data_IF_099466021627
#
_entry.id   IF_099466021627
#
_cell.length_a   1.000
_cell.length_b   1.000
_cell.length_c   1.000
_cell.angle_alpha   90.00
_cell.angle_beta   90.00
_cell.angle_gamma   90.00
#
_symmetry.space_group_name_H-M   'P 1'
#
loop_
_entity.id
_entity.type
_entity.pdbx_description
1 polymer ?
#
# COMPACT_ATOMS: atom_id res chain seq x y z
N UNK A 1 -34.24 16.35 2.19
CA UNK A 1 -34.36 15.90 3.42
C UNK A 1 -33.14 15.22 3.46
N UNK A 2 -32.30 15.86 4.91
CA UNK A 2 -31.31 15.07 5.18
C UNK A 2 -31.20 14.44 5.38
N UNK A 3 -30.23 13.15 5.23
CA UNK A 3 -30.46 11.60 5.51
C UNK A 3 -29.75 11.34 6.58
N UNK A 4 -29.92 10.51 7.70
CA UNK A 4 -29.73 10.38 8.84
C UNK A 4 -27.89 9.67 8.55
N UNK A 5 -27.76 9.07 6.98
CA UNK A 5 -26.26 8.77 7.00
C UNK A 5 -25.31 9.75 7.00
N UNK A 6 -25.90 11.00 6.19
CA UNK A 6 -25.28 12.27 5.85
C UNK A 6 -24.39 13.28 7.20
N UNK A 7 -25.98 13.15 8.11
CA UNK A 7 -26.05 14.03 8.97
C UNK A 7 -25.11 13.50 10.16
N UNK A 8 -25.45 12.37 10.89
CA UNK A 8 -24.95 11.40 11.76
C UNK A 8 -25.05 9.85 11.40
N UNK A 9 -24.01 9.51 11.13
CA UNK A 9 -23.31 8.26 10.60
C UNK A 9 -22.92 7.34 11.89
N UNK A 10 -22.89 7.85 13.32
CA UNK A 10 -22.88 7.07 14.36
C UNK A 10 -24.32 6.28 14.30
N UNK A 11 -25.42 7.37 14.47
CA UNK A 11 -26.57 6.59 14.88
C UNK A 11 -26.92 6.11 13.69
N UNK A 12 -27.09 6.25 12.42
CA UNK A 12 -27.46 5.58 11.78
C UNK A 12 -26.58 4.01 11.44
N UNK A 13 -25.58 3.77 11.56
CA UNK A 13 -24.82 2.92 11.18
C UNK A 13 -25.29 1.99 12.66
N UNK A 14 -25.74 2.39 14.43
CA UNK A 14 -26.16 1.76 15.15
C UNK A 14 -27.60 1.00 14.95
N UNK A 15 -28.79 1.86 13.61
CA UNK A 15 -29.53 1.78 13.70
C UNK A 15 -29.60 0.68 12.50
N UNK A 16 -28.80 0.29 11.76
CA UNK A 16 -28.89 -0.36 10.88
C UNK A 16 -28.47 -1.78 11.23
N UNK A 17 -27.66 -1.89 12.40
CA UNK A 17 -27.07 -3.09 13.08
C UNK A 17 -28.15 -3.39 13.98
N UNK A 18 -29.06 -2.36 14.55
CA UNK A 18 -30.24 -2.96 15.10
C UNK A 18 -31.46 -4.10 14.43
N UNK A 19 -31.23 -3.11 12.94
CA UNK A 19 -32.29 -3.63 12.30
C UNK A 19 -32.10 -5.66 11.98
N UNK A 20 -30.62 -5.32 11.45
CA UNK A 20 -30.10 -6.80 11.62
C UNK A 20 -30.24 -8.03 12.62
N UNK A 21 -29.95 -7.41 13.65
CA UNK A 21 -30.27 -7.78 14.80
C UNK A 21 -32.16 -8.23 15.24
N UNK A 22 -32.51 -7.56 14.83
CA UNK A 22 -34.50 -7.57 15.00
C UNK A 22 -34.65 -8.47 13.32
N UNK A 23 -33.59 -9.21 12.88
CA UNK A 23 -33.91 -9.36 11.43
C UNK A 23 -34.93 -8.33 10.56
N UNK A 24 -34.92 -7.64 10.32
CA UNK A 24 -36.21 -6.27 9.88
C UNK A 24 -35.19 -5.72 8.55
N UNK A 25 -34.74 -6.74 8.05
CA UNK A 25 -34.35 -6.86 6.66
C UNK A 25 -34.80 -5.75 5.66
N UNK A 26 -36.07 -5.37 5.84
CA UNK A 26 -36.98 -5.05 4.59
C UNK A 26 -36.55 -3.13 4.66
N UNK A 27 -36.19 -3.41 6.24
CA UNK A 27 -35.87 -1.82 6.50
C UNK A 27 -34.69 -1.23 6.57
N UNK A 28 -33.23 -2.13 6.21
CA UNK A 28 -32.31 -1.67 6.10
C UNK A 28 -32.42 -0.71 4.77
N UNK A 29 -30.98 0.14 4.97
CA UNK A 29 -30.56 0.91 3.81
C UNK A 29 -29.48 0.43 2.90
N UNK A 30 -30.33 -0.22 2.04
CA UNK A 30 -29.34 -1.11 1.40
C UNK A 30 -28.32 -0.56 0.40
N UNK A 31 -28.10 0.87 -0.14
CA UNK A 31 -27.79 1.22 -0.71
C UNK A 31 -26.69 1.85 -0.34
N UNK A 32 -26.91 2.72 0.80
CA UNK A 32 -25.73 3.46 1.73
C UNK A 32 -24.82 1.78 2.44
N UNK A 33 -25.61 1.00 2.61
CA UNK A 33 -24.60 -0.35 3.52
C UNK A 33 -23.51 -0.88 2.22
N UNK A 34 -24.51 -1.05 1.02
CA UNK A 34 -23.25 -1.57 0.13
C UNK A 34 -22.48 -0.36 -0.61
N UNK A 35 -22.18 0.15 -0.09
CA UNK A 35 -21.48 1.55 -0.22
C UNK A 35 -20.59 1.32 0.61
N UNK A 36 -20.98 1.53 1.89
CA UNK A 36 -20.12 1.16 3.40
C UNK A 36 -19.21 -0.42 3.33
N UNK A 37 -19.89 -1.18 2.47
CA UNK A 37 -19.19 -2.47 2.27
C UNK A 37 -17.81 -2.68 1.09
N UNK A 38 -18.31 -1.73 0.53
CA UNK A 38 -17.30 -2.12 -0.68
C UNK A 38 -15.68 -1.18 -0.31
N UNK A 39 -16.71 0.55 0.32
CA UNK A 39 -15.33 1.32 1.05
C UNK A 39 -14.50 1.06 2.14
N UNK A 40 -14.94 -0.15 2.63
CA UNK A 40 -14.38 -0.82 4.36
C UNK A 40 -13.19 -1.98 3.32
N UNK A 41 -13.60 -2.59 2.38
CA UNK A 41 -13.16 -3.49 1.25
C UNK A 41 -11.70 -2.44 0.54
N UNK A 42 -11.96 -0.98 -0.26
CA UNK A 42 -11.11 -0.54 -0.39
C UNK A 42 -10.33 0.16 0.40
N UNK A 43 -10.85 0.68 1.69
CA UNK A 43 -9.62 0.81 2.61
C UNK A 43 -8.77 -0.05 2.67
N UNK A 44 -9.10 -1.44 3.28
CA UNK A 44 -7.80 -2.24 3.42
C UNK A 44 -7.05 -2.31 2.05
N UNK A 45 -7.78 -2.18 0.78
CA UNK A 45 -6.20 -2.20 0.06
C UNK A 45 -5.93 -1.08 0.26
N UNK A 46 -6.27 0.23 0.16
CA UNK A 46 -5.45 1.09 0.05
C UNK A 46 -4.41 1.22 1.25
N UNK A 47 -4.67 0.93 2.32
CA UNK A 47 -3.67 1.21 3.41
C UNK A 47 -2.49 -0.56 3.39
N UNK A 48 -3.20 -1.31 2.84
CA UNK A 48 -1.97 -2.25 2.05
C UNK A 48 -0.66 -1.70 1.27
N UNK A 49 -1.73 -1.03 0.17
CA UNK A 49 -1.33 -0.38 -1.01
C UNK A 49 0.15 0.86 -0.23
N UNK A 50 -1.06 1.58 0.30
CA UNK A 50 0.33 2.73 1.09
C UNK A 50 1.42 1.91 2.04
N UNK A 51 1.51 0.90 2.63
CA UNK A 51 2.78 0.09 3.31
C UNK A 51 3.16 -0.53 3.06
N UNK A 52 3.05 -0.82 1.36
CA UNK A 52 4.13 -1.75 0.49
C UNK A 52 4.90 -0.80 0.20
N UNK A 53 4.17 0.74 -0.30
CA UNK A 53 4.76 2.32 -0.92
C UNK A 53 6.00 2.39 0.34
N UNK A 54 5.44 2.50 1.19
CA UNK A 54 6.38 3.21 2.40
C UNK A 54 7.43 1.88 2.51
N UNK A 55 7.23 0.81 2.76
CA UNK A 55 7.99 -0.16 2.43
C UNK A 55 9.32 -0.19 1.24
N UNK A 56 8.78 0.06 0.24
CA UNK A 56 9.64 0.10 -0.68
C UNK A 56 10.85 1.27 -1.42
N UNK A 57 10.10 2.21 -0.49
CA UNK A 57 10.61 3.76 -0.46
C UNK A 57 12.00 3.84 0.70
N UNK A 58 11.68 3.07 1.95
CA UNK A 58 13.00 2.70 2.75
C UNK A 58 13.73 2.06 2.61
N UNK A 59 13.56 0.66 1.48
CA UNK A 59 14.33 -0.23 1.00
C UNK A 59 14.92 0.38 0.01
N UNK A 60 15.06 1.12 -0.96
CA UNK A 60 15.85 1.76 -1.74
C UNK A 60 16.00 3.04 -1.37
N UNK A 61 15.83 3.99 -0.42
CA UNK A 61 16.45 4.88 0.89
C UNK A 61 18.09 4.21 1.23
N UNK A 62 17.78 2.93 1.68
CA UNK A 62 19.13 2.63 2.35
C UNK A 62 19.71 1.82 1.45
N UNK A 63 19.12 1.28 0.23
CA UNK A 63 20.54 1.07 -0.80
C UNK A 63 20.90 2.35 -1.76
N UNK A 64 20.80 3.40 -1.73
CA UNK A 64 20.94 4.57 -1.68
C UNK A 64 21.79 5.42 -1.09
N UNK A 65 21.45 5.57 0.15
CA UNK A 65 22.49 6.77 1.19
C UNK A 65 23.92 5.95 1.77
N UNK A 66 23.73 4.52 1.10
CA UNK A 66 25.07 4.33 2.10
C UNK A 66 26.30 4.80 1.25
N UNK A 67 26.38 5.37 0.81
CA UNK A 67 27.10 6.09 -0.36
C UNK A 67 27.76 6.96 0.72
N UNK A 68 27.37 7.76 1.87
CA UNK A 68 27.67 8.64 2.06
C UNK A 68 29.02 8.48 3.03
N UNK A 69 29.55 9.76 2.93
CA UNK A 69 31.03 9.70 3.64
C UNK A 69 31.08 9.53 5.82
N UNK A 70 30.00 10.04 6.17
CA UNK A 70 29.18 9.58 7.59
C UNK A 70 29.18 8.59 8.04
N UNK A 71 29.93 7.88 8.62
CA UNK A 71 29.59 6.41 9.28
C UNK A 71 29.00 6.60 10.88
N UNK A 72 28.96 7.73 10.82
CA UNK A 72 27.72 8.52 12.15
C UNK A 72 26.90 8.47 12.22
N UNK A 73 26.67 9.44 11.23
CA UNK A 73 25.03 9.63 10.32
C UNK A 73 24.38 7.90 9.57
N UNK A 74 25.14 7.57 9.19
CA UNK A 74 24.64 5.91 8.68
C UNK A 74 24.20 5.38 9.55
N UNK A 75 24.95 5.08 10.54
CA UNK A 75 24.37 4.22 11.50
C UNK A 75 22.67 4.53 12.13
N UNK A 76 23.01 5.66 12.52
CA UNK A 76 21.17 5.74 13.03
C UNK A 76 20.15 5.56 11.96
N UNK A 77 20.74 6.30 10.45
CA UNK A 77 19.46 6.20 9.68
C UNK A 77 19.37 4.67 9.33
N UNK A 78 20.30 3.82 9.06
CA UNK A 78 20.00 2.33 9.12
C UNK A 78 19.13 1.83 9.95
N UNK A 79 19.74 1.72 10.93
CA UNK A 79 18.83 1.47 12.31
C UNK A 79 17.61 2.07 12.24
N UNK A 80 17.23 2.99 12.19
CA UNK A 80 15.68 3.92 12.09
C UNK A 80 14.85 2.67 11.12
N UNK A 81 15.49 3.35 9.87
CA UNK A 81 14.16 2.32 8.69
C UNK A 81 14.52 0.88 8.25
N UNK A 82 15.92 0.48 9.35
CA UNK A 82 15.38 -1.23 9.70
C UNK A 82 14.19 -1.82 10.25
N UNK A 83 14.36 -0.72 11.81
CA UNK A 83 12.81 -0.41 12.44
C UNK A 83 11.71 -0.12 11.89
N UNK A 84 11.97 1.14 11.01
CA UNK A 84 10.62 1.14 9.87
C UNK A 84 10.47 -0.15 9.09
N UNK A 85 11.24 -0.51 8.29
CA UNK A 85 10.81 -2.16 7.40
C UNK A 85 10.43 -2.97 8.09
N UNK A 86 11.33 -3.37 9.39
CA UNK A 86 10.56 -4.71 10.39
C UNK A 86 8.89 -4.27 10.41
N UNK A 87 8.96 -2.92 10.90
CA UNK A 87 7.13 -2.76 11.48
C UNK A 87 6.55 -2.97 10.12
N UNK A 88 6.85 -2.57 9.36
CA UNK A 88 5.86 -2.53 7.95
C UNK A 88 5.64 -4.18 7.08
N UNK A 89 7.14 -4.79 7.39
CA UNK A 89 6.33 -5.94 6.97
C UNK A 89 5.25 -6.72 7.86
N UNK A 90 6.07 -6.91 9.94
CA UNK A 90 4.91 -7.27 10.32
C UNK A 90 3.54 -6.83 9.91
N UNK A 91 3.33 -5.66 9.80
CA UNK A 91 2.05 -5.32 9.69
C UNK A 91 1.52 -5.74 8.19
N UNK A 92 2.37 -5.64 7.20
CA UNK A 92 1.53 -6.71 5.99
C UNK A 92 1.38 -7.95 6.19
N UNK A 93 2.27 -8.71 6.88
CA UNK A 93 2.05 -9.99 7.29
C UNK A 93 0.41 -10.33 8.16
N UNK A 94 0.58 -9.35 9.17
CA UNK A 94 -0.92 -9.64 9.96
C UNK A 94 -1.91 -8.89 8.99
N UNK A 95 -2.07 -8.04 8.13
CA UNK A 95 -3.04 -7.68 7.81
C UNK A 95 -3.59 -9.29 6.34
N UNK A 96 -2.53 -9.51 5.35
CA UNK A 96 -2.93 -10.84 4.82
C UNK A 96 -3.09 -11.97 5.51
N UNK A 97 -2.71 -12.31 6.46
CA UNK A 97 -3.00 -13.17 7.31
C UNK A 97 -4.58 -12.87 7.64
N UNK A 98 -5.00 -12.02 8.54
CA UNK A 98 -6.41 -11.43 8.91
C UNK A 98 -7.48 -12.16 7.35
N UNK A 99 -6.62 -11.07 6.00
CA UNK A 99 -7.68 -10.59 5.17
C UNK A 99 -6.92 -11.72 3.53
N UNK A 100 -6.97 -13.22 3.45
CA UNK A 100 -6.36 -13.75 2.40
C UNK A 100 -6.90 -13.65 1.03
N UNK A 101 -8.08 -13.19 1.32
CA UNK A 101 -8.63 -12.15 -0.67
C UNK A 101 -7.51 -11.17 -0.77
N UNK A 102 -6.85 -10.29 0.04
CA UNK A 102 -5.61 -9.31 -0.02
C UNK A 102 -4.31 -10.15 -1.31
N UNK A 103 -4.29 -11.40 -1.10
CA UNK A 103 -3.12 -11.92 -1.60
C UNK A 103 -2.93 -11.89 -3.39
N UNK A 104 -4.47 -11.92 -3.63
CA UNK A 104 -4.68 -11.79 -5.16
C UNK A 104 -4.43 -10.47 -5.77
N UNK A 105 -4.24 -9.55 -4.64
CA UNK A 105 -4.05 -7.67 -5.09
C UNK A 105 -2.97 -7.47 -4.91
N UNK A 106 -1.77 -8.27 -4.50
CA UNK A 106 -0.51 -8.11 -4.19
C UNK A 106 0.39 -7.50 -5.45
N UNK A 107 -0.19 -8.51 -6.66
CA UNK A 107 0.48 -8.10 -7.98
C UNK A 107 -0.37 -6.95 -8.66
N UNK A 108 -1.58 -7.03 -8.77
CA UNK A 108 -1.72 -5.24 -8.73
C UNK A 108 -1.26 -4.13 -8.16
N UNK A 109 -0.90 -4.29 -7.31
CA UNK A 109 -0.45 -3.15 -6.32
C UNK A 109 1.39 -3.13 -6.36
N UNK A 110 1.99 -4.07 -6.97
CA UNK A 110 2.99 -4.18 -7.36
C UNK A 110 3.42 -3.94 -8.81
N UNK A 111 2.56 -4.29 -9.75
CA UNK A 111 2.51 -3.15 -10.91
C UNK A 111 2.05 -2.08 -11.02
N UNK A 112 1.29 -1.20 -10.05
CA UNK A 112 0.98 -0.24 -9.68
C UNK A 112 2.58 0.88 -9.30
N UNK A 113 2.91 -0.19 -8.34
CA UNK A 113 4.11 0.58 -7.76
C UNK A 113 5.53 0.48 -8.54
N UNK A 114 5.53 -0.19 -9.31
CA UNK A 114 6.62 -0.45 -10.30
C UNK A 114 7.06 0.26 -11.59
N UNK A 115 5.21 0.94 -12.05
CA UNK A 115 4.84 1.77 -13.50
C UNK A 115 5.49 3.58 -12.69
N UNK A 116 6.69 3.59 -12.67
CA UNK A 116 7.62 4.86 -13.02
C UNK A 116 7.66 5.27 -13.56
N UNK A 117 6.54 6.60 -13.72
CA UNK A 117 6.59 7.52 -14.38
C UNK A 117 7.52 8.17 -14.92
N UNK A 118 8.21 8.18 -16.19
CA UNK A 118 9.60 8.48 -17.68
C UNK A 118 9.75 9.80 -16.12
N UNK A 119 9.62 10.65 -15.38
CA UNK A 119 9.86 11.50 -14.93
C UNK A 119 10.57 11.39 -13.38
N UNK A 120 10.02 10.15 -12.33
CA UNK A 120 10.12 9.92 -11.23
C UNK A 120 11.88 9.13 -10.97
N UNK A 121 12.91 9.56 -10.46
CA UNK A 121 12.86 10.88 -9.04
C UNK A 121 13.11 12.52 -9.81
N UNK A 122 12.35 13.51 -9.61
CA UNK A 122 13.07 14.56 -10.11
C UNK A 122 14.42 14.96 -9.59
N UNK A 123 15.31 14.79 -10.45
CA UNK A 123 17.30 15.17 -10.27
C UNK A 123 17.33 15.63 -9.06
N UNK A 124 17.95 14.55 -8.70
CA UNK A 124 18.91 14.67 -7.72
C UNK A 124 19.31 13.03 -7.55
N UNK A 125 19.50 11.71 -8.82
CA UNK A 125 20.50 10.70 -8.06
C UNK A 125 21.43 11.34 -9.48
N UNK A 126 22.93 11.01 -9.34
CA UNK A 126 23.40 10.97 -10.40
C UNK A 126 23.64 9.48 -9.48
N UNK A 127 23.44 9.00 -11.04
CA UNK A 127 24.15 7.50 -11.11
C UNK A 127 24.10 6.53 -10.65
N UNK A 128 23.00 5.61 -10.86
CA UNK A 128 23.06 4.02 -10.66
C UNK A 128 24.17 2.96 -11.94
N UNK A 129 24.99 3.16 -11.86
CA UNK A 129 25.72 2.45 -12.92
C UNK A 129 24.96 0.86 -13.40
N UNK A 130 24.25 -0.02 -12.30
CA UNK A 130 24.20 -1.27 -12.39
C UNK A 130 22.52 -1.72 -12.97
N UNK A 131 21.74 -0.38 -13.69
CA UNK A 131 20.66 -0.84 -14.84
C UNK A 131 21.61 -1.23 -16.17
N UNK A 132 22.64 -0.49 -16.14
CA UNK A 132 23.04 -0.87 -17.77
C UNK A 132 23.67 -2.33 -18.01
N UNK A 133 23.57 -3.47 -17.09
CA UNK A 133 24.08 -4.24 -17.89
C UNK A 133 23.13 -5.28 -18.01
N UNK A 134 21.61 -5.41 -17.66
CA UNK A 134 20.43 -5.73 -18.14
C UNK A 134 19.88 -6.13 -19.62
N UNK A 135 20.54 -5.06 -19.85
CA UNK A 135 20.14 -4.75 -21.53
C UNK A 135 20.88 -5.55 -22.41
N UNK A 136 22.11 -5.98 -21.70
CA UNK A 136 23.20 -6.31 -23.25
C UNK A 136 23.21 -7.63 -23.84
N UNK A 137 22.20 -8.47 -23.66
CA UNK A 137 22.65 -9.62 -24.40
C UNK A 137 21.08 -9.91 -25.09
N UNK A 138 20.92 -9.43 -26.23
CA UNK A 138 19.97 -9.44 -27.44
C UNK A 138 21.13 -10.67 -28.54
N UNK A 139 20.08 -11.63 -28.80
CA UNK A 139 20.67 -12.71 -29.73
C UNK A 139 21.61 -12.04 -30.74
N UNK A 140 22.47 -12.45 -31.17
CA UNK A 140 23.38 -12.31 -32.19
C UNK A 140 23.00 -13.14 -33.45
N UNK A 141 21.72 -12.90 -34.45
CA UNK A 141 21.67 -13.97 -35.42
C UNK A 141 22.44 -14.01 -36.68
N UNK A 142 23.16 -14.95 -36.33
CA UNK A 142 24.51 -15.18 -37.71
C UNK A 142 23.66 -15.96 -39.07
N UNK A 143 23.54 -15.29 -39.90
CA UNK A 143 23.52 -15.71 -41.38
C UNK A 143 24.29 -16.65 -41.78
#
# INVERSE_FOLDING_TARGET
MENLYDTDFYTWCHQQAELIRQGRFNELDMDNLNEEVEDMGRARYRALESCLEQLFLHALKSQTQWKKDDLHEMDQWFRSWSISIGKKRVAILKELKKNPGLHNKLDEIFLTLTNIPENWPPTRCSANPTLSRLNAHGPTNKS
#
